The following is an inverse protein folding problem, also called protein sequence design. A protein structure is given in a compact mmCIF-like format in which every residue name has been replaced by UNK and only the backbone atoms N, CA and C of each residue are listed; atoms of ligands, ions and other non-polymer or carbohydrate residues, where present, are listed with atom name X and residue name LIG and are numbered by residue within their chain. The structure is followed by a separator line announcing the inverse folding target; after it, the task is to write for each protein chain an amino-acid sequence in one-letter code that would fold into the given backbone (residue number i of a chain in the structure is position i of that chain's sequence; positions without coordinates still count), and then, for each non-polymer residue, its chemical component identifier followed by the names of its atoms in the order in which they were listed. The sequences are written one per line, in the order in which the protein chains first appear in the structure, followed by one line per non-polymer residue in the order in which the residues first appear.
data_IF_966763420876
#
_entry.id   IF_966763420876
#
_cell.length_a   1.000
_cell.length_b   1.000
_cell.length_c   1.000
_cell.angle_alpha   90.00
_cell.angle_beta   90.00
_cell.angle_gamma   90.00
#
_symmetry.space_group_name_H-M   'P 1'
#
loop_
_entity.id
_entity.type
_entity.pdbx_description
1 polymer ?
#
# COMPACT_ATOMS: atom_id res chain seq x y z
N UNK A 1 -47.87 -27.25 -16.95
CA UNK A 1 -47.01 -26.65 -15.62
C UNK A 1 -45.98 -25.79 -15.67
N UNK A 2 -46.44 -25.02 -14.67
CA UNK A 2 -45.84 -23.62 -13.67
C UNK A 2 -46.07 -22.82 -14.56
N UNK A 3 -47.00 -22.24 -15.08
CA UNK A 3 -47.09 -20.32 -14.89
C UNK A 3 -45.40 -19.94 -14.17
N UNK A 4 -44.32 -19.84 -14.99
CA UNK A 4 -43.37 -19.27 -14.48
C UNK A 4 -43.24 -17.37 -14.58
N UNK A 5 -44.13 -17.08 -13.34
CA UNK A 5 -44.30 -15.58 -12.52
C UNK A 5 -43.22 -14.58 -12.86
N UNK A 6 -43.70 -13.62 -12.94
CA UNK A 6 -42.38 -12.80 -13.39
C UNK A 6 -41.95 -12.09 -12.14
N UNK A 7 -40.62 -13.30 -11.96
CA UNK A 7 -39.39 -12.76 -10.78
C UNK A 7 -39.07 -11.54 -10.72
N UNK A 8 -39.08 -10.43 -11.76
CA UNK A 8 -38.58 -9.14 -11.54
C UNK A 8 -40.07 -8.34 -10.56
N UNK A 9 -41.33 -9.26 -10.75
CA UNK A 9 -42.36 -8.38 -9.71
C UNK A 9 -42.05 -8.77 -8.12
N UNK A 10 -41.40 -9.36 -7.52
CA UNK A 10 -41.05 -9.51 -6.58
C UNK A 10 -40.69 -8.25 -5.76
N UNK A 11 -41.37 -8.56 -4.28
CA UNK A 11 -41.27 -6.68 -3.81
C UNK A 11 -39.55 -6.57 -3.25
N UNK A 12 -38.99 -7.81 -3.02
CA UNK A 12 -37.37 -7.37 -2.57
C UNK A 12 -36.90 -6.75 -3.79
N UNK A 13 -36.80 -7.37 -5.01
CA UNK A 13 -36.18 -6.88 -6.61
C UNK A 13 -36.80 -5.68 -6.36
N UNK A 14 -38.05 -5.22 -6.52
CA UNK A 14 -38.57 -3.83 -5.77
C UNK A 14 -37.79 -3.12 -4.89
N UNK A 15 -37.31 -3.33 -3.83
CA UNK A 15 -37.06 -2.71 -2.51
C UNK A 15 -35.48 -2.82 -2.55
N UNK A 16 -34.74 -3.82 -3.90
CA UNK A 16 -33.42 -3.31 -3.56
C UNK A 16 -33.12 -2.51 -4.98
N UNK A 17 -34.01 -2.23 -5.61
CA UNK A 17 -33.92 -1.25 -7.08
C UNK A 17 -34.71 0.03 -6.66
N UNK A 18 -34.82 0.25 -5.48
CA UNK A 18 -35.19 1.40 -4.81
C UNK A 18 -34.59 2.88 -4.73
N UNK A 19 -35.20 3.78 -5.24
CA UNK A 19 -34.46 5.41 -5.33
C UNK A 19 -33.62 5.92 -3.98
N UNK A 20 -34.50 5.19 -2.75
CA UNK A 20 -34.21 5.91 -1.56
C UNK A 20 -33.45 4.58 -0.71
N UNK A 21 -33.17 2.80 -1.07
CA UNK A 21 -32.11 2.61 -0.98
C UNK A 21 -30.88 2.99 -1.66
N UNK A 22 -30.34 3.35 -2.98
CA UNK A 22 -29.54 3.96 -3.88
C UNK A 22 -29.11 4.87 -3.41
N UNK A 23 -29.88 5.78 -3.00
CA UNK A 23 -29.15 6.94 -1.96
C UNK A 23 -28.43 7.07 -0.63
N UNK A 24 -29.05 6.32 0.02
CA UNK A 24 -28.20 5.50 1.07
C UNK A 24 -27.05 5.19 0.76
N UNK A 25 -26.96 4.09 0.22
CA UNK A 25 -25.95 3.27 -0.40
C UNK A 25 -25.10 4.61 -1.27
N UNK A 26 -25.26 5.14 -1.48
CA UNK A 26 -24.52 6.80 -2.59
C UNK A 26 -23.86 7.36 -1.57
N UNK A 27 -25.06 7.40 0.04
CA UNK A 27 -24.16 8.84 0.86
C UNK A 27 -23.04 7.44 1.77
N UNK A 28 -23.40 6.35 1.79
CA UNK A 28 -22.55 5.45 2.79
C UNK A 28 -21.44 5.43 2.37
N UNK A 29 -21.33 4.73 0.79
CA UNK A 29 -19.94 5.05 0.04
C UNK A 29 -19.23 6.28 0.09
N UNK A 30 -19.71 7.55 0.18
CA UNK A 30 -19.48 9.00 0.15
C UNK A 30 -18.59 8.95 1.51
N UNK A 31 -19.23 8.79 2.43
CA UNK A 31 -18.57 8.81 3.93
C UNK A 31 -17.61 7.70 3.84
N UNK A 32 -17.80 6.35 3.25
CA UNK A 32 -16.88 5.79 3.22
C UNK A 32 -15.37 6.35 2.80
N UNK A 33 -15.75 6.88 1.63
CA UNK A 33 -14.04 7.43 0.83
C UNK A 33 -13.71 8.50 1.64
N UNK A 34 -15.00 9.61 2.03
CA UNK A 34 -13.97 10.64 3.02
C UNK A 34 -13.16 10.75 3.95
N UNK A 35 -13.80 9.41 5.44
CA UNK A 35 -13.14 8.45 5.78
C UNK A 35 -12.34 7.91 5.43
N UNK A 36 -11.64 7.20 4.15
CA UNK A 36 -10.63 6.56 3.64
C UNK A 36 -9.30 7.57 3.63
N UNK A 37 -10.07 8.76 2.70
CA UNK A 37 -9.44 9.85 2.82
C UNK A 37 -8.70 11.11 3.69
N UNK A 38 -9.10 10.84 4.89
CA UNK A 38 -8.54 11.33 5.97
C UNK A 38 -7.57 10.22 7.08
N UNK A 39 -8.10 9.02 6.99
CA UNK A 39 -7.44 7.74 7.39
C UNK A 39 -5.91 7.39 6.45
N UNK A 40 -5.82 7.85 5.28
CA UNK A 40 -5.19 8.17 4.32
C UNK A 40 -3.89 8.98 5.11
N UNK A 41 -4.48 10.48 4.92
CA UNK A 41 -3.59 11.26 5.34
C UNK A 41 -3.14 10.82 6.58
N UNK A 42 -3.39 10.34 8.13
CA UNK A 42 -2.33 10.03 8.92
C UNK A 42 -1.44 9.04 9.07
N UNK A 43 -2.40 7.76 8.28
CA UNK A 43 -1.51 6.70 8.14
C UNK A 43 -0.91 5.68 6.79
N UNK A 44 -0.93 6.85 5.84
CA UNK A 44 -0.48 6.79 4.55
C UNK A 44 -1.47 5.67 3.73
N UNK A 45 -1.09 5.43 2.45
CA UNK A 45 -1.52 5.10 1.57
C UNK A 45 -1.75 3.34 1.72
N UNK A 46 -1.20 2.71 2.31
CA UNK A 46 -1.16 1.05 2.92
C UNK A 46 -1.71 1.01 3.55
N UNK A 47 -2.12 1.95 4.48
CA UNK A 47 -2.86 1.46 5.58
C UNK A 47 -4.46 1.77 5.30
N UNK A 48 -4.24 2.57 4.56
CA UNK A 48 -6.14 2.72 4.15
C UNK A 48 -6.02 1.71 3.29
N UNK A 49 -5.90 1.34 1.83
CA UNK A 49 -5.79 0.00 0.69
C UNK A 49 -6.26 -0.99 2.32
N UNK A 50 -5.69 -1.20 3.06
CA UNK A 50 -5.74 -2.58 3.64
C UNK A 50 -7.64 -2.48 4.42
N UNK A 51 -7.27 -0.95 5.18
CA UNK A 51 -8.34 -0.50 6.04
C UNK A 51 -10.01 -0.84 5.45
N UNK A 52 -9.94 0.14 3.96
CA UNK A 52 -10.79 0.69 3.10
C UNK A 52 -11.09 -0.27 1.83
N UNK A 53 -9.80 0.06 1.07
CA UNK A 53 -10.30 -0.37 -0.13
C UNK A 53 -10.60 -1.74 -0.36
N UNK A 54 -9.47 -2.90 0.08
CA UNK A 54 -9.27 -3.79 0.33
C UNK A 54 -10.34 -4.63 1.11
N UNK A 55 -11.01 -4.15 2.16
CA UNK A 55 -11.31 -4.61 3.27
C UNK A 55 -13.19 -5.17 2.38
N UNK A 56 -13.29 -6.45 3.12
CA UNK A 56 -14.08 -6.91 2.73
C UNK A 56 -15.60 -6.44 2.57
N UNK A 57 -15.69 -5.32 3.67
CA UNK A 57 -16.93 -4.75 4.08
C UNK A 57 -17.40 -3.53 2.81
N UNK A 58 -16.08 -2.96 2.53
CA UNK A 58 -16.45 -2.02 1.50
C UNK A 58 -16.26 -2.50 -0.15
N UNK A 59 -15.79 -4.04 -0.16
CA UNK A 59 -16.36 -4.67 -1.08
C UNK A 59 -17.99 -4.91 -1.64
N UNK A 60 -18.08 -5.42 -0.25
CA UNK A 60 -19.71 -5.53 0.28
C UNK A 60 -20.69 -4.48 -0.54
N UNK A 61 -20.17 -3.07 0.03
CA UNK A 61 -20.83 -2.30 -0.34
C UNK A 61 -20.93 -1.77 -1.64
N UNK A 62 -20.11 -1.70 -2.80
CA UNK A 62 -19.64 -1.38 -3.99
C UNK A 62 -20.25 -2.43 -4.57
N UNK A 63 -20.34 -4.16 -4.15
CA UNK A 63 -21.25 -4.78 -4.81
C UNK A 63 -23.10 -4.57 -4.46
N UNK A 64 -23.57 -4.36 -3.44
CA UNK A 64 -24.48 -3.68 -3.18
C UNK A 64 -24.97 -2.59 -3.74
N UNK A 65 -23.85 -1.49 -3.99
CA UNK A 65 -24.91 -0.47 -5.36
C UNK A 65 -24.91 -1.16 -6.34
N UNK A 66 -23.64 -2.05 -6.96
CA UNK A 66 -23.61 -2.60 -8.15
C UNK A 66 -24.97 -3.41 -8.00
N UNK A 67 -25.67 -4.19 -7.52
CA UNK A 67 -27.03 -5.05 -7.56
C UNK A 67 -28.33 -4.07 -7.43
N UNK A 68 -28.24 -2.74 -6.79
CA UNK A 68 -29.31 -1.63 -6.63
C UNK A 68 -29.16 -1.26 -7.46
N UNK A 69 -28.04 -0.58 -8.60
CA UNK A 69 -27.92 0.03 -9.79
C UNK A 69 -28.38 -0.94 -11.07
N UNK A 70 -28.46 -2.38 -11.27
CA UNK A 70 -28.24 -3.25 -11.88
C UNK A 70 -29.88 -3.62 -11.83
N UNK A 71 -30.46 -3.96 -10.61
CA UNK A 71 -31.92 -4.33 -10.06
C UNK A 71 -32.81 -3.03 -10.42
N UNK A 72 -32.65 -1.66 -10.31
CA UNK A 72 -33.32 -0.35 -11.10
C UNK A 72 -33.06 -0.31 -12.36
N UNK A 73 -31.91 -0.83 -13.06
CA UNK A 73 -31.91 -1.06 -14.99
C UNK A 73 -33.12 -1.76 -15.19
N UNK A 74 -32.96 -3.16 -14.43
CA UNK A 74 -34.04 -4.32 -14.54
C UNK A 74 -35.28 -3.81 -14.84
N UNK A 75 -35.93 -3.17 -13.33
CA UNK A 75 -37.06 -2.86 -13.24
C UNK A 75 -37.92 -1.86 -14.13
N UNK A 76 -36.83 -0.78 -14.80
CA UNK A 76 -37.58 -0.10 -15.63
C UNK A 76 -37.36 -0.87 -17.32
N UNK A 77 -37.01 -1.64 -17.34
CA UNK A 77 -37.33 -2.58 -18.97
C UNK A 77 -38.46 -2.82 -19.22
N UNK A 78 -38.59 -2.49 -20.50
CA UNK A 78 -38.43 -2.21 -21.45
C UNK A 78 -38.30 -0.31 -21.82
N UNK A 79 -37.32 -0.09 -22.31
CA UNK A 79 -36.27 1.12 -22.10
C UNK A 79 -37.14 2.18 -23.78
N UNK A 80 -37.75 3.42 -23.15
CA UNK A 80 -37.80 4.44 -23.88
C UNK A 80 -37.02 5.71 -24.38
N UNK A 81 -37.04 5.76 -25.82
CA UNK A 81 -35.98 6.79 -26.57
C UNK A 81 -36.06 7.66 -25.63
N UNK A 82 -36.99 8.33 -24.42
CA UNK A 82 -36.13 9.42 -23.67
C UNK A 82 -35.78 8.90 -22.03
N UNK A 83 -35.70 7.91 -21.97
CA UNK A 83 -34.56 7.10 -20.94
C UNK A 83 -33.47 6.54 -21.36
N UNK A 84 -33.15 7.50 -22.36
CA UNK A 84 -31.19 6.82 -22.85
C UNK A 84 -30.36 7.47 -22.05
N UNK A 85 -30.50 8.48 -21.51
CA UNK A 85 -29.21 9.34 -20.34
C UNK A 85 -29.57 8.18 -19.11
N UNK A 86 -30.56 7.83 -18.84
CA UNK A 86 -31.01 6.84 -17.62
C UNK A 86 -29.93 5.70 -17.59
N UNK A 87 -30.47 4.94 -18.83
CA UNK A 87 -29.91 4.04 -19.17
C UNK A 87 -28.19 4.00 -19.36
N UNK A 88 -27.72 4.90 -20.12
CA UNK A 88 -26.31 5.43 -20.22
C UNK A 88 -25.87 5.58 -18.85
N UNK A 89 -25.96 6.38 -17.91
CA UNK A 89 -25.70 6.47 -16.67
C UNK A 89 -26.08 5.70 -15.95
N UNK A 90 -26.72 4.72 -15.79
CA UNK A 90 -26.53 3.45 -14.89
C UNK A 90 -25.65 2.22 -15.42
N UNK A 91 -25.31 2.03 -16.70
CA UNK A 91 -24.70 1.22 -17.35
C UNK A 91 -23.17 1.46 -17.11
N UNK A 92 -23.02 3.06 -17.52
CA UNK A 92 -21.73 3.16 -17.40
C UNK A 92 -21.11 3.00 -15.70
N UNK A 93 -22.00 3.19 -14.57
CA UNK A 93 -21.33 2.97 -12.84
C UNK A 93 -21.54 1.60 -13.29
N UNK A 94 -21.96 0.63 -13.59
CA UNK A 94 -21.79 -0.79 -13.82
C UNK A 94 -20.84 -1.37 -14.19
N UNK A 95 -20.11 -0.58 -15.45
CA UNK A 95 -19.11 -0.71 -16.11
C UNK A 95 -17.51 -0.45 -15.53
N UNK A 96 -18.06 0.71 -14.25
CA UNK A 96 -17.22 1.53 -13.65
C UNK A 96 -16.84 0.21 -12.44
N UNK A 97 -17.59 -0.03 -11.95
CA UNK A 97 -17.86 -1.60 -11.11
C UNK A 97 -17.14 -2.31 -11.17
N UNK A 98 -17.33 -3.03 -12.84
CA UNK A 98 -16.62 -4.41 -12.90
C UNK A 98 -15.28 -4.00 -13.19
N UNK A 99 -14.84 -3.09 -13.35
CA UNK A 99 -13.69 -2.91 -13.98
C UNK A 99 -12.98 -2.45 -12.46
N UNK A 100 -13.60 -2.05 -11.70
CA UNK A 100 -12.84 -1.63 -10.53
C UNK A 100 -12.66 -2.73 -9.33
N UNK A 101 -13.76 -3.78 -9.79
CA UNK A 101 -13.57 -5.83 -9.04
C UNK A 101 -12.37 -6.26 -10.10
N UNK A 102 -12.20 -5.78 -11.01
CA UNK A 102 -11.45 -6.38 -12.18
C UNK A 102 -9.88 -6.00 -11.77
N UNK A 103 -9.61 -4.59 -11.49
CA UNK A 103 -8.64 -4.12 -11.35
C UNK A 103 -8.18 -4.73 -9.46
N UNK A 104 -9.29 -5.02 -8.68
CA UNK A 104 -8.87 -5.34 -7.36
C UNK A 104 -8.43 -6.48 -7.41
N UNK A 105 -8.76 -7.49 -8.04
CA UNK A 105 -8.90 -9.12 -7.96
C UNK A 105 -7.45 -9.28 -9.11
N UNK A 106 -7.21 -8.55 -10.12
CA UNK A 106 -6.18 -8.87 -10.70
C UNK A 106 -4.83 -8.41 -11.01
N UNK A 107 -4.95 -7.04 -10.76
CA UNK A 107 -3.87 -5.77 -11.04
C UNK A 107 -3.13 -5.97 -9.48
N UNK A 108 -1.80 -5.38 -10.04
CA UNK A 108 -0.61 -5.25 -9.10
C UNK A 108 -0.56 -3.59 -9.21
N UNK A 109 -0.82 -3.40 -7.39
CA UNK A 109 -0.38 -2.28 -7.56
C UNK A 109 0.50 -1.61 -6.50
N UNK A 110 1.40 -0.64 -6.76
CA UNK A 110 2.37 -0.28 -5.99
C UNK A 110 3.03 1.14 -5.91
N UNK A 111 3.86 1.40 -5.35
CA UNK A 111 4.97 2.86 -5.42
C UNK A 111 5.58 2.80 -6.26
N UNK A 112 5.98 4.23 -7.26
CA UNK A 112 6.89 3.95 -7.69
C UNK A 112 6.91 5.89 -7.85
N UNK A 113 8.46 6.09 -7.35
CA UNK A 113 9.33 7.64 -7.26
C UNK A 113 9.78 7.43 -8.57
N UNK A 114 9.83 8.34 -9.40
CA UNK A 114 10.15 8.98 -10.55
C UNK A 114 10.68 10.33 -10.28
N UNK A 115 11.58 10.26 -10.77
CA UNK A 115 12.06 12.20 -11.02
C UNK A 115 12.25 12.31 -12.50
N UNK A 116 12.33 13.52 -12.82
CA UNK A 116 12.15 14.04 -14.24
C UNK A 116 13.47 13.62 -15.25
N UNK A 117 12.78 13.23 -15.98
CA UNK A 117 13.54 12.18 -17.30
C UNK A 117 14.27 10.75 -16.82
N UNK A 118 13.97 10.18 -15.46
CA UNK A 118 14.35 8.43 -14.80
C UNK A 118 13.37 8.03 -16.05
N UNK A 119 14.15 6.47 -15.74
CA UNK A 119 13.08 5.37 -16.09
C UNK A 119 13.47 4.55 -15.54
N UNK A 120 12.48 3.72 -14.64
CA UNK A 120 12.10 2.42 -14.17
C UNK A 120 12.26 1.35 -14.52
N UNK A 121 12.27 0.24 -14.67
CA UNK A 121 11.64 -1.61 -14.76
C UNK A 121 11.07 -2.11 -13.64
N UNK A 122 11.18 -1.20 -12.67
CA UNK A 122 11.20 -1.78 -11.04
C UNK A 122 9.97 -0.88 -10.51
N UNK A 123 9.00 -1.72 -9.38
CA UNK A 123 8.52 -0.54 -8.93
C UNK A 123 8.13 -1.60 -7.14
N UNK A 124 7.87 -0.32 -6.06
CA UNK A 124 7.51 -1.19 -4.71
C UNK A 124 6.26 -1.48 -4.68
N UNK A 125 6.10 -3.06 -4.47
CA UNK A 125 4.23 -3.10 -4.17
C UNK A 125 4.35 -3.18 -2.93
N UNK A 126 2.69 -2.84 -2.66
CA UNK A 126 2.01 -2.71 -1.29
C UNK A 126 1.97 -4.06 -0.50
N UNK A 127 2.64 -5.25 -1.34
CA UNK A 127 2.51 -6.82 -0.50
C UNK A 127 3.96 -6.64 0.07
N UNK A 128 3.40 -6.74 1.51
CA UNK A 128 4.21 -7.44 2.60
C UNK A 128 4.58 -8.87 2.25
N UNK A 129 5.82 -8.75 1.82
CA UNK A 129 6.34 -10.24 1.19
C UNK A 129 7.96 -10.24 2.07
N UNK A 130 8.26 -11.14 2.78
CA UNK A 130 9.33 -12.17 3.35
C UNK A 130 10.12 -13.17 2.35
N UNK A 131 11.03 -12.40 1.52
CA UNK A 131 11.87 -13.52 0.55
C UNK A 131 12.91 -13.86 1.27
N UNK A 132 13.33 -15.08 1.20
CA UNK A 132 14.64 -15.66 1.15
C UNK A 132 15.16 -15.74 0.17
N UNK A 133 16.40 -15.14 0.34
CA UNK A 133 17.39 -15.33 -1.61
C UNK A 133 18.63 -16.09 -1.02
N UNK A 134 19.11 -17.15 -1.47
CA UNK A 134 20.59 -17.85 -1.68
C UNK A 134 21.71 -17.08 -2.30
N UNK A 135 22.01 -16.55 -1.89
CA UNK A 135 23.46 -15.50 -2.42
C UNK A 135 24.20 -16.40 -3.46
N UNK A 136 24.29 -17.72 -2.90
CA UNK A 136 25.31 -17.86 -4.06
C UNK A 136 24.70 -19.28 -5.56
N UNK A 137 23.14 -19.20 -5.45
CA UNK A 137 22.81 -20.01 -6.62
C UNK A 137 21.70 -18.70 -7.05
N UNK A 138 21.34 -17.84 -6.54
CA UNK A 138 20.00 -17.04 -6.44
C UNK A 138 18.71 -18.08 -6.08
N UNK A 139 18.63 -18.93 -5.56
CA UNK A 139 17.46 -19.97 -5.29
C UNK A 139 16.48 -18.78 -3.87
N UNK A 140 15.59 -18.70 -4.80
CA UNK A 140 14.31 -17.53 -3.92
C UNK A 140 13.33 -18.96 -3.13
N UNK A 141 12.78 -18.52 -1.90
CA UNK A 141 11.55 -19.00 -1.60
C UNK A 141 11.13 -17.78 -0.89
N UNK A 142 9.62 -17.86 -0.67
CA UNK A 142 8.64 -16.47 -0.03
C UNK A 142 7.56 -16.80 0.44
N UNK A 143 7.29 -16.09 1.32
CA UNK A 143 5.88 -16.06 1.98
C UNK A 143 5.02 -14.20 1.78
N UNK A 144 4.00 -14.46 1.91
CA UNK A 144 3.40 -13.08 2.15
C UNK A 144 2.71 -13.22 2.78
N UNK A 145 2.97 -12.85 4.30
CA UNK A 145 2.29 -12.77 5.63
C UNK A 145 0.64 -11.94 5.34
N UNK A 146 0.76 -10.86 4.66
CA UNK A 146 -0.54 -9.96 4.88
C UNK A 146 -1.51 -10.76 4.15
N UNK A 147 -1.62 -11.85 3.17
CA UNK A 147 -2.54 -12.85 2.41
C UNK A 147 -2.87 -13.63 3.32
N UNK A 148 -2.10 -13.81 4.67
CA UNK A 148 -2.69 -15.12 5.45
C UNK A 148 -4.35 -14.72 5.97
N UNK A 149 -5.01 -15.75 6.53
CA UNK A 149 -6.09 -15.11 7.74
C UNK A 149 -5.28 -14.99 8.86
N UNK A 150 -5.52 -14.08 9.07
CA UNK A 150 -4.53 -13.22 11.17
C UNK A 150 -3.72 -12.31 9.81
N UNK A 151 -3.27 -12.04 8.97
CA UNK A 151 -2.19 -11.05 8.35
C UNK A 151 -3.12 -10.11 8.61
N UNK A 152 -3.66 -9.39 8.86
CA UNK A 152 -4.40 -8.07 8.94
C UNK A 152 -3.09 -6.88 9.54
N UNK A 153 -3.86 -5.82 10.12
CA UNK A 153 -3.13 -4.81 10.90
C UNK A 153 -3.11 -5.40 12.22
N UNK A 154 -3.24 -6.22 12.44
CA UNK A 154 -2.77 -6.84 14.04
C UNK A 154 -1.40 -7.90 13.93
N UNK A 155 -1.38 -7.31 15.21
CA UNK A 155 0.46 -8.15 15.36
C UNK A 155 0.14 -9.36 15.32
N UNK A 156 0.69 -10.38 15.12
CA UNK A 156 0.36 -11.81 15.26
C UNK A 156 0.96 -12.60 15.88
N UNK A 157 1.67 -13.33 16.89
CA UNK A 157 2.84 -14.44 17.73
C UNK A 157 2.41 -15.43 16.61
N UNK A 158 3.14 -16.38 16.10
CA UNK A 158 3.04 -17.72 15.65
C UNK A 158 2.44 -17.68 14.76
N UNK A 159 2.39 -16.85 13.69
CA UNK A 159 1.64 -16.64 12.24
C UNK A 159 1.51 -18.19 11.32
N UNK A 160 0.15 -18.88 10.93
CA UNK A 160 0.13 -19.81 10.45
C UNK A 160 0.89 -19.84 8.91
N UNK A 161 2.47 -19.33 9.06
CA UNK A 161 2.90 -19.20 7.53
C UNK A 161 3.99 -20.74 7.89
N UNK A 162 3.74 -20.92 6.92
CA UNK A 162 4.75 -22.37 6.35
C UNK A 162 6.36 -21.84 6.77
N UNK A 163 7.07 -22.90 7.45
CA UNK A 163 8.32 -22.65 7.35
C UNK A 163 9.07 -22.54 5.81
N UNK A 164 10.17 -21.69 5.72
CA UNK A 164 10.53 -21.53 4.97
C UNK A 164 11.26 -22.04 4.56
N UNK A 165 12.05 -22.93 3.82
CA UNK A 165 13.06 -23.76 3.61
C UNK A 165 13.53 -23.48 1.91
N UNK A 166 15.08 -23.45 2.45
CA UNK A 166 15.92 -22.74 1.18
C UNK A 166 17.28 -23.76 1.53
N UNK A 167 17.04 -25.16 0.80
CA UNK A 167 17.93 -26.12 0.64
C UNK A 167 18.36 -26.21 2.20
N UNK A 168 19.56 -26.07 2.75
CA UNK A 168 19.58 -26.61 4.22
C UNK A 168 19.62 -25.78 5.54
N UNK A 169 18.75 -24.49 5.12
CA UNK A 169 18.22 -23.51 5.65
C UNK A 169 16.57 -23.58 6.01
N UNK A 170 16.25 -23.81 7.44
CA UNK A 170 15.16 -23.34 7.50
C UNK A 170 14.61 -22.48 8.26
N UNK A 171 13.74 -21.24 7.47
CA UNK A 171 13.14 -19.81 8.48
C UNK A 171 11.99 -20.13 8.87
N UNK A 172 11.79 -19.83 10.12
CA UNK A 172 10.39 -19.67 10.73
C UNK A 172 9.76 -18.46 11.69
N UNK A 173 8.83 -17.89 10.90
CA UNK A 173 8.51 -16.45 11.36
C UNK A 173 7.85 -16.49 12.89
N UNK A 174 8.61 -16.40 13.48
CA UNK A 174 7.95 -16.06 15.05
C UNK A 174 6.94 -15.13 14.94
N UNK A 175 7.00 -14.00 14.87
CA UNK A 175 5.63 -12.71 15.02
C UNK A 175 5.92 -11.78 13.99
N UNK A 176 5.03 -11.19 13.62
CA UNK A 176 4.36 -10.52 12.55
C UNK A 176 3.90 -9.49 12.91
N UNK A 177 4.34 -8.15 12.58
CA UNK A 177 4.05 -6.77 13.45
C UNK A 177 3.71 -6.16 11.82
N UNK A 178 2.51 -5.63 11.49
CA UNK A 178 2.25 -5.07 10.39
C UNK A 178 2.12 -3.81 10.14
N UNK A 179 2.76 -2.99 9.75
CA UNK A 179 2.84 -1.57 10.19
C UNK A 179 3.61 -0.69 10.98
N UNK A 180 4.75 -1.52 11.00
CA UNK A 180 5.74 -1.14 12.12
C UNK A 180 6.81 -0.44 11.13
N UNK A 181 7.09 0.78 11.33
CA UNK A 181 7.73 1.94 11.14
C UNK A 181 8.94 2.10 11.76
N UNK A 182 9.96 1.74 11.45
CA UNK A 182 11.20 1.71 11.61
C UNK A 182 11.96 3.29 12.80
N UNK A 183 11.76 2.90 13.61
CA UNK A 183 12.58 3.98 14.46
C UNK A 183 13.90 4.07 14.73
N UNK A 184 14.90 4.82 14.46
CA UNK A 184 16.31 4.74 14.92
C UNK A 184 16.69 5.56 15.71
N UNK A 185 16.86 5.31 17.11
CA UNK A 185 17.48 6.30 18.17
C UNK A 185 18.85 5.90 18.73
N UNK A 186 19.63 6.91 18.19
CA UNK A 186 21.09 6.94 18.80
C UNK A 186 21.18 7.26 20.16
N UNK A 187 21.41 6.29 21.12
CA UNK A 187 21.62 6.37 22.58
C UNK A 187 22.63 6.41 22.89
N UNK A 188 23.11 7.27 23.98
CA UNK A 188 24.83 7.23 24.42
C UNK A 188 24.55 6.12 25.72
N UNK A 189 25.15 4.94 24.92
CA UNK A 189 25.03 3.85 25.91
C UNK A 189 26.81 3.22 26.06
N UNK A 190 27.50 4.17 25.39
CA UNK A 190 28.75 3.74 24.95
C UNK A 190 29.49 4.13 26.41
N UNK A 191 30.77 3.22 26.79
CA UNK A 191 31.24 3.91 27.72
C UNK A 191 32.41 4.19 27.77
N UNK A 192 32.58 4.16 26.06
CA UNK A 192 33.78 5.13 25.26
C UNK A 192 33.58 5.72 24.44
N UNK A 193 33.82 7.66 24.59
CA UNK A 193 33.18 8.39 23.96
C UNK A 193 33.96 8.30 22.28
N UNK A 194 32.30 7.90 21.64
CA UNK A 194 32.49 8.11 20.03
C UNK A 194 32.31 9.32 19.82
N UNK A 195 32.85 10.29 18.90
CA UNK A 195 32.57 11.50 18.21
C UNK A 195 31.63 11.17 17.26
N UNK A 196 30.29 11.86 16.80
CA UNK A 196 29.48 11.68 15.50
C UNK A 196 28.81 13.16 15.64
N UNK A 197 28.74 13.14 14.04
CA UNK A 197 27.86 14.50 13.73
C UNK A 197 26.76 14.03 12.60
N UNK A 198 25.35 14.73 13.42
CA UNK A 198 24.30 14.92 12.74
C UNK A 198 24.32 15.63 11.44
N UNK A 199 23.59 15.09 10.56
CA UNK A 199 23.88 15.10 8.96
C UNK A 199 22.83 15.30 8.19
N UNK A 200 21.67 16.43 7.89
CA UNK A 200 20.99 16.61 7.31
C UNK A 200 20.98 17.00 5.27
N UNK A 201 20.77 16.56 4.28
CA UNK A 201 20.82 17.19 3.29
C UNK A 201 19.68 17.57 2.93
N UNK A 202 19.23 18.69 2.46
CA UNK A 202 17.91 19.63 2.07
C UNK A 202 17.76 19.25 0.74
N UNK A 203 16.83 18.79 -0.14
CA UNK A 203 16.10 19.09 -1.08
C UNK A 203 15.52 20.17 -1.65
N UNK A 204 16.09 21.12 -1.99
CA UNK A 204 15.05 22.34 -2.07
C UNK A 204 13.40 21.81 -2.14
N UNK A 205 12.92 20.72 -3.19
CA UNK A 205 11.46 20.54 -3.20
C UNK A 205 10.93 19.03 -2.52
N UNK A 206 12.18 18.42 -1.30
CA UNK A 206 10.83 17.68 -0.68
C UNK A 206 11.47 18.30 0.88
N UNK A 207 10.30 17.97 1.74
CA UNK A 207 9.73 18.64 2.90
C UNK A 207 10.12 18.38 4.54
N UNK A 208 11.20 17.21 4.16
CA UNK A 208 11.37 16.57 5.24
C UNK A 208 12.62 15.65 4.53
N UNK A 209 13.94 15.50 4.95
CA UNK A 209 14.85 14.48 4.86
C UNK A 209 15.04 13.67 6.17
N UNK A 210 15.25 12.21 6.17
CA UNK A 210 15.85 11.98 7.14
C UNK A 210 17.39 12.14 7.96
N UNK A 211 17.12 12.77 9.10
CA UNK A 211 18.45 13.47 9.68
C UNK A 211 19.34 12.02 10.26
N UNK A 212 20.49 11.90 9.85
CA UNK A 212 21.23 10.50 10.09
C UNK A 212 22.63 11.19 10.84
N UNK A 213 23.13 10.25 12.12
CA UNK A 213 24.26 10.21 12.80
C UNK A 213 25.31 9.76 11.61
N UNK A 214 26.24 10.24 11.56
CA UNK A 214 28.10 9.89 11.18
C UNK A 214 28.38 9.90 12.40
N UNK A 215 29.46 8.59 12.41
CA UNK A 215 30.41 8.65 13.87
C UNK A 215 31.84 8.24 13.15
N UNK A 216 32.37 8.81 13.65
CA UNK A 216 33.67 9.29 13.46
C UNK A 216 34.50 7.98 12.47
N UNK A 217 34.80 8.05 11.76
CA UNK A 217 35.91 6.79 10.54
C UNK A 217 34.73 5.96 9.78
N UNK A 218 33.13 5.90 10.35
CA UNK A 218 31.79 5.35 9.56
C UNK A 218 31.66 6.41 8.24
N UNK A 219 31.12 5.82 7.18
CA UNK A 219 30.52 6.33 6.20
C UNK A 219 29.35 5.64 6.52
N UNK A 220 28.23 6.54 6.21
CA UNK A 220 26.76 6.68 6.00
C UNK A 220 26.21 7.17 4.37
N UNK A 221 25.36 7.00 4.28
CA UNK A 221 24.48 7.22 3.13
C UNK A 221 23.64 8.67 3.80
N UNK A 222 23.45 9.36 2.97
CA UNK A 222 22.73 10.32 3.11
C UNK A 222 21.78 10.55 1.43
N UNK A 223 20.73 10.89 1.64
CA UNK A 223 20.20 10.48 0.35
C UNK A 223 21.59 9.22 -0.79
N UNK A 224 21.28 9.95 -1.90
CA UNK A 224 22.27 9.48 -2.80
C UNK A 224 23.82 9.50 -2.42
N UNK A 225 24.10 10.21 -1.86
CA UNK A 225 25.84 10.57 -1.54
C UNK A 225 26.28 9.65 -0.08
N UNK A 226 27.32 9.46 -0.35
CA UNK A 226 28.62 8.83 0.79
C UNK A 226 28.87 9.30 1.56
N UNK A 227 28.82 9.72 2.66
CA UNK A 227 29.01 10.73 3.51
C UNK A 227 30.38 9.94 4.66
N UNK A 228 31.54 10.55 4.88
CA UNK A 228 32.62 9.91 5.74
C UNK A 228 32.29 11.09 6.67
N UNK A 229 32.47 10.99 7.99
CA UNK A 229 32.99 11.81 9.00
C UNK A 229 34.01 10.90 9.72
N UNK A 230 35.11 12.18 9.67
CA UNK A 230 36.67 11.36 10.25
C UNK A 230 37.34 12.94 11.31
N UNK A 231 37.51 12.22 12.45
CA UNK A 231 38.02 13.15 13.23
C UNK A 231 39.92 13.47 12.83
N UNK A 232 40.13 14.81 12.45
CA UNK A 232 41.79 15.06 12.12
C UNK A 232 42.34 15.54 12.91
N UNK A 233 43.64 15.43 12.61
CA UNK A 233 44.57 16.91 13.80
C UNK A 233 44.93 17.70 12.46
N UNK A 234 45.15 19.14 12.85
CA UNK A 234 44.98 20.00 11.85
C UNK A 234 46.16 19.95 10.56
N UNK A 235 47.42 19.46 10.69
CA UNK A 235 48.17 19.11 10.40
C UNK A 235 47.81 17.69 9.54
N UNK A 236 47.23 16.99 9.56
CA UNK A 236 46.49 16.02 7.97
C UNK A 236 45.25 16.54 7.47
N UNK A 237 44.42 17.58 8.15
CA UNK A 237 43.12 18.20 7.24
C UNK A 237 44.66 18.79 5.99
N UNK A 238 45.39 19.60 6.34
CA UNK A 238 46.35 20.56 5.68
C UNK A 238 46.51 19.11 4.17
N UNK A 239 47.02 18.27 4.94
CA UNK A 239 47.34 17.42 3.60
C UNK A 239 46.24 16.61 3.03
N UNK A 240 45.23 16.32 3.56
CA UNK A 240 43.81 15.81 2.64
C UNK A 240 43.10 17.31 2.01
N UNK A 241 43.30 18.39 1.53
CA UNK A 241 43.08 19.47 1.51
C UNK A 241 43.90 19.60 0.03
N UNK A 242 44.98 19.26 0.21
CA UNK A 242 46.20 19.31 -0.62
C UNK A 242 46.24 17.56 -1.26
N UNK A 243 45.74 16.94 -1.28
CA UNK A 243 45.73 15.64 -2.30
C UNK A 243 44.92 15.96 -3.32
N UNK A 244 43.53 16.44 -3.27
CA UNK A 244 42.67 16.54 -4.38
C UNK A 244 41.67 15.44 -4.62
N UNK A 245 40.56 15.47 -5.25
CA UNK A 245 39.85 14.40 -5.37
C UNK A 245 39.81 12.75 -5.66
N UNK A 246 40.95 12.71 -6.38
CA UNK A 246 41.01 11.59 -6.98
C UNK A 246 41.89 10.51 -6.32
N UNK A 247 41.75 9.93 -4.80
CA UNK A 247 42.46 9.38 -4.29
C UNK A 247 41.11 8.34 -3.52
#
# INVERSE_FOLDING_TARGET
MSENGKWWKHPVVRGIGSLWFGAALLVLVLVAMACATVYESWHGTEAAMVAFYRAWWFQGLALLLAVNVAAALVLRFPFSRSQLGFVVTHVSILIVLAGALTTQRLGVEGQLALAEGETSERFATFEETLVLVRTSDGAETGVEPGRLPGGGLEAVDNPPVPPLALGDVTVRVLRYVPDSVESRQVVNDSPRVRQAVQVSLADPHQAVEPETWIFDGQTARVGMLSVLFRTVEAQQLEQLLAAGPEA
#
